data_IF_078125630872
#
_entry.id   IF_078125630872
#
_cell.length_a   1.000
_cell.length_b   1.000
_cell.length_c   1.000
_cell.angle_alpha   90.00
_cell.angle_beta   90.00
_cell.angle_gamma   90.00
#
_symmetry.space_group_name_H-M   'P 1'
#
loop_
_entity.id
_entity.type
_entity.pdbx_description
1 polymer ?
#
# COMPACT_ATOMS: atom_id res chain seq x y z
N UNK A 1 16.28 -11.69 -35.85
CA UNK A 1 16.35 -10.32 -35.38
C UNK A 1 14.83 -9.76 -34.19
N UNK A 2 13.79 -10.22 -35.35
CA UNK A 2 12.18 -10.04 -34.48
C UNK A 2 12.04 -10.78 -33.26
N UNK A 3 12.53 -12.62 -32.96
CA UNK A 3 12.38 -13.15 -31.87
C UNK A 3 13.03 -11.89 -30.76
N UNK A 4 14.08 -11.36 -30.79
CA UNK A 4 14.80 -10.73 -29.85
C UNK A 4 13.66 -9.68 -29.21
N UNK A 5 13.14 -9.17 -29.78
CA UNK A 5 12.49 -7.73 -29.32
C UNK A 5 10.77 -8.13 -28.96
N UNK A 6 10.46 -9.61 -29.49
CA UNK A 6 9.63 -10.13 -28.47
C UNK A 6 9.86 -10.64 -27.17
N UNK A 7 11.02 -11.30 -27.04
CA UNK A 7 11.28 -11.60 -25.82
C UNK A 7 11.59 -10.55 -24.58
N UNK A 8 12.47 -8.95 -25.63
CA UNK A 8 12.18 -8.54 -24.60
C UNK A 8 11.06 -7.31 -23.36
N UNK A 9 9.88 -7.63 -24.60
CA UNK A 9 8.94 -6.86 -24.33
C UNK A 9 8.06 -7.55 -23.39
N UNK A 10 8.35 -9.02 -23.65
CA UNK A 10 7.86 -10.06 -22.73
C UNK A 10 8.54 -9.72 -21.15
N UNK A 11 9.36 -9.75 -20.77
CA UNK A 11 10.94 -9.44 -19.88
C UNK A 11 10.39 -7.91 -19.04
N UNK A 12 10.15 -7.40 -20.08
CA UNK A 12 10.13 -5.85 -19.71
C UNK A 12 8.49 -5.79 -18.69
N UNK A 13 7.19 -6.79 -19.59
CA UNK A 13 6.22 -6.91 -18.87
C UNK A 13 6.22 -7.86 -17.49
N UNK A 14 6.92 -8.71 -17.49
CA UNK A 14 7.10 -9.91 -16.28
C UNK A 14 7.52 -8.62 -15.30
N UNK A 15 8.34 -7.69 -15.29
CA UNK A 15 8.79 -6.47 -13.96
C UNK A 15 8.14 -5.45 -13.52
N UNK A 16 7.04 -5.07 -14.34
CA UNK A 16 6.28 -3.91 -13.81
C UNK A 16 5.99 -4.81 -12.42
N UNK A 17 6.29 -4.78 -11.26
CA UNK A 17 5.92 -4.71 -10.35
C UNK A 17 5.21 -3.40 -9.30
N UNK A 18 3.77 -3.52 -10.01
CA UNK A 18 2.65 -2.86 -9.33
C UNK A 18 3.32 -2.31 -7.93
N UNK A 19 3.56 -1.19 -7.76
CA UNK A 19 4.46 -0.28 -6.80
C UNK A 19 2.93 -0.02 -6.00
N UNK A 20 2.54 -1.12 -5.14
CA UNK A 20 0.87 -0.49 -4.84
C UNK A 20 1.40 1.20 -3.79
N UNK A 21 1.03 1.60 -4.08
CA UNK A 21 0.53 3.23 -3.92
C UNK A 21 0.23 2.76 -2.44
N UNK A 22 1.67 3.55 -1.60
CA UNK A 22 1.30 3.70 0.03
C UNK A 22 -0.10 4.94 0.18
N UNK A 23 -1.46 4.44 0.35
CA UNK A 23 -2.74 4.97 0.73
C UNK A 23 -3.42 4.73 1.63
N UNK A 24 -4.24 5.49 2.14
CA UNK A 24 -4.85 4.93 3.29
C UNK A 24 -6.25 4.54 2.15
N UNK A 25 -6.80 2.99 2.48
CA UNK A 25 -8.22 2.35 1.66
C UNK A 25 -9.62 3.37 2.65
N UNK A 26 -9.26 3.77 4.01
CA UNK A 26 -10.67 3.84 4.25
C UNK A 26 -10.27 5.97 4.08
N UNK A 27 -11.49 6.03 3.25
CA UNK A 27 -11.71 7.70 2.99
C UNK A 27 -10.47 8.81 3.76
N UNK A 28 -9.66 10.02 3.01
CA UNK A 28 -8.91 10.82 4.15
C UNK A 28 -9.21 11.02 6.02
N UNK A 29 -10.78 11.31 6.22
CA UNK A 29 -10.88 11.64 7.49
C UNK A 29 -10.71 10.63 8.41
N UNK A 30 -11.17 9.00 7.64
CA UNK A 30 -11.67 8.10 8.72
C UNK A 30 -10.19 7.99 9.78
N UNK A 31 -9.09 7.65 8.68
CA UNK A 31 -7.65 7.21 9.80
C UNK A 31 -7.44 8.27 10.65
N UNK A 32 -7.55 9.40 9.91
CA UNK A 32 -7.35 10.47 10.83
C UNK A 32 -8.11 10.85 12.21
N UNK A 33 -9.25 10.42 12.12
CA UNK A 33 -9.91 10.93 13.55
C UNK A 33 -9.67 9.68 14.50
N UNK A 34 -9.45 8.42 14.16
CA UNK A 34 -9.70 7.45 14.43
C UNK A 34 -8.29 6.65 14.68
N UNK A 35 -6.71 6.92 14.07
CA UNK A 35 -5.70 6.45 14.29
C UNK A 35 -4.61 6.96 14.54
N UNK A 36 -5.06 8.86 14.00
CA UNK A 36 -3.56 9.39 14.15
C UNK A 36 -3.84 10.27 15.94
N UNK A 37 -5.28 10.17 16.29
CA UNK A 37 -5.32 11.24 17.17
C UNK A 37 -5.64 10.21 18.65
N UNK A 38 -6.09 8.69 18.30
CA UNK A 38 -6.64 7.99 19.69
C UNK A 38 -5.19 6.81 19.59
N UNK A 39 -4.35 6.79 19.36
CA UNK A 39 -2.79 6.20 19.17
C UNK A 39 -3.54 4.49 18.51
N UNK A 40 -4.67 4.11 17.85
CA UNK A 40 -5.11 3.21 17.83
C UNK A 40 -4.41 2.56 16.78
N UNK A 41 -3.25 3.39 15.98
CA UNK A 41 -2.34 2.38 15.68
C UNK A 41 -1.27 1.33 16.57
N UNK A 42 -1.08 1.80 17.65
CA UNK A 42 0.06 0.73 18.28
C UNK A 42 -1.41 -0.04 18.88
N UNK A 43 -2.55 0.03 19.02
CA UNK A 43 -3.64 -1.28 19.60
C UNK A 43 -3.66 -2.14 18.89
N UNK A 44 -3.23 -3.41 19.73
CA UNK A 44 -3.41 -4.91 19.35
C UNK A 44 -4.86 -5.30 18.95
N UNK A 45 -5.92 -4.77 19.03
CA UNK A 45 -7.03 -4.82 18.62
C UNK A 45 -7.49 -4.45 17.19
N UNK A 46 -6.75 -2.97 17.34
CA UNK A 46 -6.86 -1.79 15.90
C UNK A 46 -5.83 -2.46 14.63
N UNK A 47 -4.80 -3.04 15.13
CA UNK A 47 -3.46 -3.32 14.70
C UNK A 47 -3.71 -3.65 13.18
N UNK A 48 -4.38 -4.88 13.02
CA UNK A 48 -5.08 -5.36 11.36
C UNK A 48 -5.69 -4.80 10.95
N UNK A 49 -6.44 -3.80 11.37
CA UNK A 49 -7.44 -2.56 10.38
C UNK A 49 -6.79 -1.54 10.17
N UNK A 50 -5.52 -1.27 11.03
CA UNK A 50 -4.45 -0.07 10.70
C UNK A 50 -3.80 -0.80 9.68
N UNK A 51 -3.86 -1.97 9.11
CA UNK A 51 -2.40 -2.77 8.08
C UNK A 51 -3.63 -2.70 6.90
N UNK A 52 -4.92 -2.55 6.71
CA UNK A 52 -5.14 -3.36 5.91
C UNK A 52 -6.03 -1.88 5.02
N UNK A 53 -6.22 -0.83 6.29
CA UNK A 53 -6.85 0.48 5.85
C UNK A 53 -6.16 1.69 5.72
N UNK A 54 -5.75 1.93 7.13
CA UNK A 54 -5.09 3.03 7.76
C UNK A 54 -3.65 2.96 7.77
N UNK A 55 -2.99 2.34 6.20
CA UNK A 55 -1.41 2.29 6.31
C UNK A 55 -0.41 3.06 6.31
N UNK A 56 -0.79 4.42 5.56
CA UNK A 56 0.14 5.75 5.39
C UNK A 56 -0.32 6.43 6.76
N UNK A 57 -1.66 6.42 6.98
CA UNK A 57 -1.75 7.48 8.68
C UNK A 57 -0.71 6.64 9.39
N UNK A 58 -1.03 5.40 9.36
CA UNK A 58 -0.37 4.65 10.66
C UNK A 58 1.49 4.30 10.52
N UNK A 59 1.91 4.72 9.32
CA UNK A 59 3.23 4.80 9.06
C UNK A 59 3.77 3.00 8.82
N UNK A 60 3.02 2.46 8.23
CA UNK A 60 3.03 1.05 8.09
C UNK A 60 3.52 0.47 6.55
N UNK A 61 3.99 1.51 5.76
CA UNK A 61 4.29 1.79 4.21
C UNK A 61 5.15 2.75 4.55
N UNK A 62 5.71 2.98 3.02
CA UNK A 62 6.31 4.08 2.73
C UNK A 62 6.46 4.30 1.23
#
# INVERSE_FOLDING_TARGET
MFLYLFCALLLLSAFTAEARLCEDASGEGHCLDVFKDKKMCKDKQFKSLAKEFCQKTCGICH
#
